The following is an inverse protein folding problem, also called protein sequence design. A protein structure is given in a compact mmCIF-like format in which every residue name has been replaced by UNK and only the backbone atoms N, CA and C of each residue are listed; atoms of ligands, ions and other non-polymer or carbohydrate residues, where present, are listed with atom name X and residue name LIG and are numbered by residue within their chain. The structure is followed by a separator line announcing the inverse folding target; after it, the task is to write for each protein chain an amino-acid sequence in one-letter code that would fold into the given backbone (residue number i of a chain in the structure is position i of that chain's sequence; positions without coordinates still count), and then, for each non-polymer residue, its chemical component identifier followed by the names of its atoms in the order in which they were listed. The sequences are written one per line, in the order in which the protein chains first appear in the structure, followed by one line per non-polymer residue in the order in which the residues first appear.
data_IF_240025612905
#
_entry.id   IF_240025612905
#
_cell.length_a   1.000
_cell.length_b   1.000
_cell.length_c   1.000
_cell.angle_alpha   90.00
_cell.angle_beta   90.00
_cell.angle_gamma   90.00
#
_symmetry.space_group_name_H-M   'P 1'
#
loop_
_entity.id
_entity.type
_entity.pdbx_description
1 polymer ?
#
# COMPACT_ATOMS: atom_id res chain seq x y z
N UNK A 1 -23.94 16.33 5.94
CA UNK A 1 -23.43 17.54 6.12
C UNK A 1 -23.07 17.63 4.76
N UNK A 2 -23.63 18.74 3.93
CA UNK A 2 -23.16 19.12 2.75
C UNK A 2 -22.19 19.87 2.73
N UNK A 3 -20.90 19.39 2.64
CA UNK A 3 -19.97 20.34 2.34
C UNK A 3 -19.42 20.74 1.30
N UNK A 4 -19.93 22.07 0.69
CA UNK A 4 -19.45 22.85 -0.15
C UNK A 4 -18.06 22.95 -0.47
N UNK A 5 -17.35 22.28 -1.54
CA UNK A 5 -16.25 22.66 -1.37
C UNK A 5 -15.73 24.20 -1.95
N UNK A 6 -14.38 24.37 -0.94
CA UNK A 6 -14.40 26.30 -0.76
C UNK A 6 -13.23 26.28 -1.45
N UNK A 7 -12.51 25.46 -2.20
CA UNK A 7 -11.55 25.00 -2.56
C UNK A 7 -11.30 25.44 -3.77
N UNK A 8 -10.72 26.44 -4.36
CA UNK A 8 -11.14 27.00 -5.82
C UNK A 8 -9.64 26.22 -6.81
N UNK A 9 -10.29 25.14 -7.65
CA UNK A 9 -9.21 24.56 -8.22
C UNK A 9 -8.56 25.07 -9.94
N UNK A 10 -8.71 26.24 -9.91
CA UNK A 10 -8.10 27.22 -10.76
C UNK A 10 -6.58 26.72 -10.94
N UNK A 11 -5.70 26.54 -12.06
CA UNK A 11 -4.52 26.44 -12.36
C UNK A 11 -3.82 26.90 -11.44
N UNK A 12 -3.32 26.03 -10.43
CA UNK A 12 -2.10 26.62 -9.71
C UNK A 12 -1.43 25.31 -10.52
N UNK A 13 -0.04 26.25 -10.51
CA UNK A 13 1.32 25.21 -11.08
C UNK A 13 1.67 24.46 -10.09
N UNK A 14 1.48 23.06 -10.38
CA UNK A 14 2.46 22.22 -9.60
C UNK A 14 3.57 21.86 -9.55
N UNK A 15 4.28 22.42 -8.27
CA UNK A 15 5.68 22.17 -8.01
C UNK A 15 5.81 21.18 -6.84
N UNK A 16 6.60 20.64 -7.70
CA UNK A 16 7.53 19.22 -6.25
C UNK A 16 8.55 19.22 -6.06
N UNK A 17 9.22 19.44 -4.88
CA UNK A 17 10.55 19.40 -4.21
C UNK A 17 11.16 17.97 -5.26
N UNK A 18 12.16 18.31 -6.15
CA UNK A 18 13.56 17.83 -6.89
C UNK A 18 14.45 18.25 -6.77
N UNK A 19 15.52 16.97 -7.03
CA UNK A 19 16.88 17.05 -6.70
C UNK A 19 17.82 16.28 -5.82
N UNK A 20 19.16 16.10 -6.29
CA UNK A 20 19.67 15.43 -5.53
C UNK A 20 19.51 15.36 -4.39
N UNK A 21 19.32 14.41 -3.11
CA UNK A 21 19.57 14.22 -1.87
C UNK A 21 21.00 14.87 -1.08
N UNK A 22 21.58 15.26 0.12
CA UNK A 22 22.96 15.92 0.48
C UNK A 22 23.84 15.04 0.03
N UNK A 23 25.17 15.19 -0.53
CA UNK A 23 26.11 14.21 -0.42
C UNK A 23 25.76 12.58 -0.88
N UNK A 24 24.31 12.77 -1.58
CA UNK A 24 24.38 11.26 -2.46
C UNK A 24 24.34 11.54 -3.74
N UNK A 25 24.28 11.12 -4.86
CA UNK A 25 24.07 10.68 -6.08
C UNK A 25 22.50 9.23 -6.39
N UNK A 26 21.67 9.93 -7.11
CA UNK A 26 20.79 8.10 -7.24
C UNK A 26 22.15 7.93 -9.19
N UNK A 27 21.84 6.25 -8.63
CA UNK A 27 22.53 5.43 -9.14
C UNK A 27 21.53 4.32 -9.35
N UNK A 28 22.26 3.23 -10.33
CA UNK A 28 21.59 2.16 -10.90
C UNK A 28 22.07 1.27 -11.01
N UNK A 29 21.36 -0.15 -10.72
CA UNK A 29 22.19 -1.47 -11.07
C UNK A 29 21.61 -1.69 -12.02
N UNK A 30 21.87 -2.53 -12.84
CA UNK A 30 21.30 -3.51 -14.17
C UNK A 30 21.40 -5.02 -13.44
N UNK A 31 20.13 -5.41 -13.97
CA UNK A 31 20.01 -6.79 -13.87
C UNK A 31 20.28 -7.53 -15.15
N UNK A 32 19.89 -8.50 -15.18
CA UNK A 32 19.98 -9.69 -16.18
C UNK A 32 19.33 -9.25 -17.59
N UNK A 33 18.72 -7.76 -17.33
CA UNK A 33 18.10 -7.42 -18.63
C UNK A 33 17.92 -5.99 -18.47
N UNK A 34 18.42 -5.00 -19.46
CA UNK A 34 18.61 -3.53 -19.97
C UNK A 34 17.22 -3.00 -19.37
N UNK A 35 16.29 -3.56 -19.71
CA UNK A 35 15.36 -2.92 -18.75
C UNK A 35 14.91 -2.69 -17.15
N UNK A 36 15.96 -3.84 -16.48
CA UNK A 36 16.05 -3.83 -14.89
C UNK A 36 16.72 -3.22 -14.66
N UNK A 37 16.25 -1.55 -14.13
CA UNK A 37 17.66 -0.87 -13.29
C UNK A 37 16.91 -0.26 -12.37
N UNK A 38 17.69 -0.85 -11.00
CA UNK A 38 17.72 -0.66 -10.00
C UNK A 38 17.69 0.30 -9.13
N UNK A 39 17.22 1.27 -8.87
CA UNK A 39 17.55 2.31 -8.09
C UNK A 39 17.98 2.72 -6.47
N UNK A 40 19.26 3.22 -6.53
CA UNK A 40 19.63 3.26 -5.17
C UNK A 40 20.28 4.77 -5.01
N UNK A 41 20.31 4.94 -3.83
CA UNK A 41 21.50 6.38 -3.87
C UNK A 41 22.74 5.86 -3.05
N UNK A 42 24.05 6.42 -3.75
CA UNK A 42 24.53 6.47 -3.29
C UNK A 42 25.83 7.57 -2.13
N UNK A 43 25.63 7.79 -1.34
CA UNK A 43 27.20 8.53 -0.54
C UNK A 43 27.99 8.16 -0.25
N UNK A 44 28.93 9.71 -0.82
CA UNK A 44 29.96 9.51 -0.96
C UNK A 44 30.99 10.01 -0.01
N UNK A 45 32.01 8.78 0.43
CA UNK A 45 32.64 8.78 1.63
C UNK A 45 34.22 9.88 1.12
N UNK A 46 34.72 10.22 2.64
CA UNK A 46 35.83 10.61 2.28
C UNK A 46 36.93 9.96 1.96
N UNK A 47 37.82 10.48 1.26
CA UNK A 47 38.93 9.54 0.51
C UNK A 47 39.87 9.16 1.56
N UNK A 48 40.04 9.89 2.74
CA UNK A 48 40.88 9.43 3.81
C UNK A 48 40.59 8.11 4.52
N UNK A 49 39.06 8.14 4.89
CA UNK A 49 38.79 6.99 4.94
C UNK A 49 38.93 5.57 4.46
N UNK A 50 39.01 5.47 2.83
CA UNK A 50 39.75 4.33 2.50
C UNK A 50 38.77 3.28 2.44
N UNK A 51 37.25 3.23 2.22
CA UNK A 51 36.02 2.78 2.07
C UNK A 51 35.79 3.12 0.74
N UNK A 52 34.74 1.91 0.75
CA UNK A 52 33.88 2.40 -0.85
C UNK A 52 32.97 3.40 -0.25
N UNK A 53 32.36 3.65 -1.58
CA UNK A 53 31.07 4.66 -1.20
C UNK A 53 29.98 3.86 -0.94
N UNK A 54 28.89 4.36 -0.27
CA UNK A 54 27.60 3.63 0.47
C UNK A 54 26.67 3.43 -0.28
N UNK A 55 26.25 2.56 -0.78
CA UNK A 55 24.53 2.39 -1.20
C UNK A 55 23.86 1.87 -0.76
N UNK A 56 22.66 2.94 -0.75
CA UNK A 56 21.45 2.68 0.14
C UNK A 56 19.92 2.64 -0.54
N UNK A 57 18.84 1.94 0.06
CA UNK A 57 17.97 2.15 -0.82
C UNK A 57 17.49 3.57 -0.66
N UNK A 58 16.62 3.28 -1.86
CA UNK A 58 16.48 4.80 -2.44
C UNK A 58 14.76 4.43 -3.02
N UNK A 59 13.50 5.21 -1.77
CA UNK A 59 12.42 5.40 -2.73
C UNK A 59 12.12 6.36 -3.32
N UNK A 60 13.08 7.30 -3.61
CA UNK A 60 12.63 8.59 -3.91
C UNK A 60 12.19 8.69 -5.62
N UNK A 61 12.62 7.56 -6.26
CA UNK A 61 12.19 7.70 -7.68
C UNK A 61 13.24 8.65 -8.55
N UNK A 62 12.28 9.05 -10.05
CA UNK A 62 13.19 10.12 -10.49
C UNK A 62 13.15 11.61 -9.72
N UNK A 63 12.56 11.69 -9.19
CA UNK A 63 12.75 13.13 -8.26
C UNK A 63 13.78 13.44 -7.87
N UNK A 64 14.95 12.67 -7.46
CA UNK A 64 16.56 12.88 -7.27
C UNK A 64 17.35 12.24 -8.09
N UNK A 65 17.13 12.41 -9.53
CA UNK A 65 17.69 12.16 -10.34
C UNK A 65 17.62 13.40 -11.19
N UNK A 66 19.25 13.60 -10.85
CA UNK A 66 19.40 14.45 -11.81
C UNK A 66 19.40 14.75 -13.21
N UNK A 67 19.48 13.45 -14.00
CA UNK A 67 19.41 13.30 -15.21
C UNK A 67 18.28 12.97 -15.82
N UNK A 68 17.15 13.03 -14.92
CA UNK A 68 15.55 12.62 -15.67
C UNK A 68 15.10 14.03 -15.17
N UNK A 69 14.36 14.66 -16.45
CA UNK A 69 13.32 16.06 -15.92
C UNK A 69 11.99 15.41 -15.91
N UNK A 70 11.30 15.69 -14.98
CA UNK A 70 10.12 15.06 -14.40
C UNK A 70 9.25 16.14 -14.82
N UNK A 71 7.88 15.85 -15.38
CA UNK A 71 6.86 16.55 -15.82
C UNK A 71 5.65 15.94 -15.19
N UNK A 72 4.57 16.85 -14.42
CA UNK A 72 3.85 16.30 -13.69
C UNK A 72 2.60 15.91 -14.71
N UNK A 73 2.69 17.59 -15.78
CA UNK A 73 1.36 17.01 -16.23
C UNK A 73 1.41 15.92 -17.29
N UNK A 74 2.38 15.07 -17.63
CA UNK A 74 2.35 14.15 -18.61
C UNK A 74 2.72 12.23 -17.45
N UNK A 75 3.26 12.84 -16.17
CA UNK A 75 3.77 11.77 -15.27
C UNK A 75 4.96 10.80 -15.43
N UNK A 76 5.07 10.36 -14.49
CA UNK A 76 6.34 9.68 -14.68
C UNK A 76 6.74 8.67 -15.56
N UNK A 77 7.67 8.06 -16.25
CA UNK A 77 7.56 7.11 -17.32
C UNK A 77 6.92 5.96 -16.82
N UNK A 78 6.30 5.13 -17.73
CA UNK A 78 5.35 4.30 -17.91
C UNK A 78 6.51 2.46 -18.53
N UNK A 79 7.80 2.55 -18.36
CA UNK A 79 8.58 1.89 -18.86
C UNK A 79 8.16 0.47 -18.68
N UNK A 80 7.55 0.18 -17.31
CA UNK A 80 7.68 -0.92 -16.51
C UNK A 80 6.13 -1.74 -16.87
N UNK A 81 5.81 -1.01 -17.73
CA UNK A 81 4.42 -1.31 -18.21
C UNK A 81 4.47 -2.95 -19.60
N UNK A 82 6.15 -2.72 -20.40
CA UNK A 82 6.52 -3.53 -21.01
C UNK A 82 6.32 -4.59 -20.28
N UNK A 83 6.72 -4.95 -18.88
CA UNK A 83 7.30 -6.16 -18.39
C UNK A 83 5.68 -7.14 -18.05
N UNK A 84 5.08 -6.44 -18.12
CA UNK A 84 3.39 -7.32 -18.14
C UNK A 84 2.59 -7.53 -19.21
N UNK A 85 2.93 -6.31 -20.51
CA UNK A 85 2.58 -7.06 -21.81
C UNK A 85 3.46 -8.17 -22.54
N UNK A 86 4.68 -8.08 -22.12
CA UNK A 86 6.18 -9.31 -22.93
C UNK A 86 5.28 -10.98 -22.18
N UNK A 87 5.27 -11.09 -21.18
CA UNK A 87 4.47 -11.92 -20.18
C UNK A 87 3.19 -12.29 -21.32
N UNK A 88 2.35 -11.82 -21.88
CA UNK A 88 1.24 -12.24 -22.73
C UNK A 88 0.03 -12.37 -22.11
N UNK A 89 -0.02 -12.43 -20.90
CA UNK A 89 -0.95 -12.80 -19.57
C UNK A 89 -2.65 -11.54 -19.87
N UNK A 90 -1.81 -10.04 -20.26
CA UNK A 90 -2.69 -9.09 -19.94
C UNK A 90 -2.93 -9.27 -21.73
N UNK A 91 -4.23 -8.40 -21.02
CA UNK A 91 -5.16 -7.42 -22.55
C UNK A 91 -5.69 -6.15 -22.13
N UNK A 92 -5.53 -5.15 -23.11
CA UNK A 92 -5.89 -3.96 -23.05
C UNK A 92 -7.86 -4.23 -23.19
N UNK A 93 -8.32 -3.25 -22.90
CA UNK A 93 -9.91 -3.15 -22.37
C UNK A 93 -10.51 -1.41 -22.51
N UNK A 94 -11.35 -1.26 -22.95
CA UNK A 94 -11.91 0.12 -22.79
C UNK A 94 -12.03 0.84 -21.35
N UNK A 95 -12.08 0.02 -20.63
CA UNK A 95 -12.06 0.56 -19.06
C UNK A 95 -13.56 1.12 -18.55
N UNK A 96 -13.75 1.99 -17.95
CA UNK A 96 -14.94 2.14 -17.23
C UNK A 96 -15.23 3.58 -17.34
N UNK A 97 -16.06 4.66 -17.76
CA UNK A 97 -16.05 5.79 -17.66
C UNK A 97 -15.97 6.75 -16.59
N UNK A 98 -15.74 7.96 -15.95
CA UNK A 98 -15.57 8.53 -14.78
C UNK A 98 -17.01 9.30 -14.72
N UNK A 99 -17.64 8.79 -13.39
CA UNK A 99 -18.69 9.13 -12.96
C UNK A 99 -18.92 10.31 -12.35
N UNK A 100 -20.05 10.94 -12.07
CA UNK A 100 -20.20 12.24 -11.39
C UNK A 100 -19.97 12.28 -10.26
N UNK A 101 -19.81 10.99 -9.10
CA UNK A 101 -20.19 10.47 -8.13
C UNK A 101 -18.71 10.48 -7.43
N UNK A 102 -18.19 9.94 -8.83
CA UNK A 102 -16.33 9.67 -7.88
C UNK A 102 -15.62 10.93 -8.04
N UNK A 103 -15.97 12.04 -8.06
CA UNK A 103 -15.88 12.97 -7.31
C UNK A 103 -16.86 13.67 -6.52
N UNK A 104 -17.38 13.03 -5.66
CA UNK A 104 -18.57 13.32 -4.94
C UNK A 104 -19.32 14.85 -5.82
N UNK A 105 -19.38 14.43 -7.07
CA UNK A 105 -20.52 15.80 -7.52
C UNK A 105 -20.19 16.68 -7.90
N UNK A 106 -18.71 17.08 -7.78
CA UNK A 106 -17.66 18.25 -7.88
C UNK A 106 -18.13 18.92 -9.54
N UNK A 107 -17.94 20.12 -9.60
CA UNK A 107 -18.62 20.59 -10.91
C UNK A 107 -17.70 22.39 -10.96
N UNK A 108 -17.70 22.51 -12.25
CA UNK A 108 -16.78 23.55 -13.11
C UNK A 108 -15.87 23.88 -12.26
N UNK A 109 -15.64 25.09 -11.39
CA UNK A 109 -14.41 25.34 -10.73
C UNK A 109 -13.70 24.98 -9.72
N UNK A 110 -15.05 23.49 -8.86
CA UNK A 110 -14.72 22.77 -7.76
C UNK A 110 -14.32 21.77 -7.78
N UNK A 111 -14.35 20.99 -9.40
CA UNK A 111 -13.99 19.84 -9.77
C UNK A 111 -12.44 20.00 -9.91
N UNK A 112 -11.67 19.09 -9.50
CA UNK A 112 -10.33 18.95 -9.88
C UNK A 112 -10.26 18.51 -10.78
N UNK A 113 -8.93 19.30 -11.55
CA UNK A 113 -8.25 19.00 -13.17
C UNK A 113 -8.20 17.64 -13.14
N UNK A 114 -8.71 17.51 -14.13
CA UNK A 114 -8.47 15.78 -14.50
C UNK A 114 -7.21 15.92 -15.57
N UNK A 115 -6.34 14.59 -15.36
CA UNK A 115 -5.61 14.17 -15.55
C UNK A 115 -5.12 14.28 -17.23
N UNK A 116 -4.09 14.83 -17.80
CA UNK A 116 -4.37 15.06 -19.05
C UNK A 116 -3.60 13.87 -20.13
N UNK A 117 -3.41 13.14 -19.46
CA UNK A 117 -2.68 11.89 -20.61
C UNK A 117 -3.99 10.64 -19.67
N UNK A 118 -4.64 10.16 -20.80
CA UNK A 118 -5.26 8.84 -20.60
C UNK A 118 -4.24 7.53 -21.28
N UNK A 119 -4.49 6.63 -20.31
CA UNK A 119 -4.18 4.89 -20.86
C UNK A 119 -5.57 4.24 -20.73
N UNK A 120 -5.56 3.04 -21.71
CA UNK A 120 -6.15 2.15 -21.43
C UNK A 120 -5.78 1.45 -20.82
N UNK A 121 -6.62 0.72 -19.63
CA UNK A 121 -6.12 -0.25 -18.84
C UNK A 121 -6.07 -1.93 -19.11
N UNK A 122 -5.28 -2.25 -18.38
CA UNK A 122 -4.93 -3.42 -19.27
C UNK A 122 -5.86 -4.71 -17.76
N UNK A 123 -5.89 -5.61 -17.91
CA UNK A 123 -6.78 -6.55 -17.26
C UNK A 123 -6.03 -8.44 -17.50
N UNK A 124 -6.02 -8.97 -16.82
CA UNK A 124 -6.34 -10.60 -16.94
C UNK A 124 -6.69 -11.04 -18.45
N UNK A 125 -5.98 -11.70 -18.39
CA UNK A 125 -6.75 -12.69 -20.16
C UNK A 125 -7.68 -13.74 -19.59
N UNK A 126 -8.81 -14.00 -20.15
CA UNK A 126 -9.48 -15.32 -19.33
C UNK A 126 -8.97 -16.62 -18.95
N UNK A 127 -8.88 -17.31 -18.26
CA UNK A 127 -7.69 -18.22 -17.74
C UNK A 127 -6.55 -17.96 -17.46
N UNK A 128 -5.87 -16.52 -17.43
CA UNK A 128 -4.35 -16.76 -17.37
C UNK A 128 -4.38 -16.05 -15.84
N UNK A 129 -3.02 -15.85 -15.49
CA UNK A 129 -2.53 -15.67 -14.28
C UNK A 129 -1.89 -14.49 -14.21
N UNK A 130 -1.78 -13.08 -13.86
CA UNK A 130 -1.33 -12.38 -13.79
C UNK A 130 -0.94 -11.87 -12.15
N UNK A 131 -0.74 -12.04 -11.08
CA UNK A 131 -0.70 -11.99 -9.95
C UNK A 131 1.06 -12.49 -9.78
N UNK A 132 1.83 -11.64 -8.82
CA UNK A 132 3.16 -12.07 -8.49
C UNK A 132 2.84 -13.54 -7.78
N UNK A 133 2.00 -13.52 -6.79
CA UNK A 133 1.99 -15.02 -6.09
C UNK A 133 1.03 -16.20 -6.78
N UNK A 134 0.63 -16.21 -8.20
CA UNK A 134 0.25 -17.01 -8.74
C UNK A 134 1.67 -17.55 -9.93
N UNK A 135 2.03 -16.50 -9.80
CA UNK A 135 3.84 -16.69 -10.70
C UNK A 135 4.16 -17.35 -10.01
N UNK A 136 4.83 -16.88 -8.74
CA UNK A 136 5.92 -17.54 -8.17
C UNK A 136 5.05 -19.36 -7.28
N UNK A 137 3.81 -19.31 -7.22
CA UNK A 137 3.46 -20.83 -6.98
C UNK A 137 3.39 -21.38 -8.34
N UNK A 138 3.64 -21.16 -9.70
CA UNK A 138 3.72 -21.81 -10.84
C UNK A 138 5.39 -22.07 -11.09
N UNK A 139 6.07 -21.78 -9.92
CA UNK A 139 7.79 -21.46 -10.11
C UNK A 139 8.50 -20.40 -11.04
N UNK A 140 7.63 -19.33 -11.60
CA UNK A 140 8.06 -17.92 -12.23
C UNK A 140 8.42 -17.19 -11.48
N UNK A 141 10.12 -17.37 -12.08
CA UNK A 141 10.82 -15.74 -11.48
C UNK A 141 10.36 -14.60 -12.89
N UNK A 142 9.57 -13.34 -12.44
CA UNK A 142 9.52 -12.23 -12.50
C UNK A 142 9.99 -11.28 -12.86
N UNK A 143 10.56 -10.29 -13.89
CA UNK A 143 11.52 -9.00 -13.96
C UNK A 143 11.41 -8.24 -12.37
N UNK A 144 10.40 -8.16 -11.79
CA UNK A 144 9.74 -7.71 -10.99
C UNK A 144 10.64 -8.24 -9.32
N UNK A 145 10.81 -10.07 -9.74
CA UNK A 145 11.41 -10.42 -8.48
C UNK A 145 12.76 -10.70 -8.52
N UNK A 146 13.34 -10.12 -9.68
CA UNK A 146 14.74 -9.99 -9.87
C UNK A 146 15.36 -8.49 -9.41
N UNK A 147 14.39 -7.49 -9.62
CA UNK A 147 14.40 -6.02 -9.62
C UNK A 147 14.20 -5.95 -8.02
N UNK A 148 13.76 -6.77 -7.42
CA UNK A 148 13.58 -6.77 -5.53
C UNK A 148 14.85 -7.55 -5.20
N UNK A 149 15.33 -8.62 -5.50
CA UNK A 149 17.00 -9.21 -5.20
C UNK A 149 17.91 -8.16 -5.47
N UNK A 150 17.49 -7.59 -6.52
CA UNK A 150 18.94 -6.40 -6.46
C UNK A 150 19.02 -5.33 -5.15
N UNK A 151 17.02 -4.88 -5.61
CA UNK A 151 17.45 -3.72 -4.33
C UNK A 151 17.34 -3.74 -2.74
N UNK A 152 16.98 -5.02 -2.11
CA UNK A 152 17.43 -5.61 -0.99
C UNK A 152 18.67 -6.02 -0.44
N UNK A 153 19.21 -5.78 -1.88
CA UNK A 153 20.73 -6.01 -1.34
C UNK A 153 22.30 -5.43 -1.54
N UNK A 154 21.50 -4.29 -2.00
CA UNK A 154 22.22 -3.05 -2.08
C UNK A 154 23.89 -3.04 -2.20
N UNK A 155 24.65 -2.50 -0.77
CA UNK A 155 25.77 -2.52 -0.73
C UNK A 155 26.63 -4.19 -0.20
N UNK A 156 25.61 -4.82 -0.17
CA UNK A 156 26.20 -6.51 0.66
C UNK A 156 27.00 -7.12 -0.48
N UNK A 157 26.37 -7.12 -2.21
CA UNK A 157 27.04 -7.98 -3.13
C UNK A 157 28.57 -7.23 -3.22
N UNK A 158 28.60 -6.34 -2.84
CA UNK A 158 30.24 -5.28 -2.90
C UNK A 158 31.29 -5.63 -1.72
N UNK A 159 29.94 -6.56 -0.51
CA UNK A 159 31.05 -6.62 0.27
C UNK A 159 31.50 -8.12 0.43
N UNK A 160 30.91 -8.82 -0.32
CA UNK A 160 31.13 -10.24 -0.45
C UNK A 160 31.74 -10.91 0.20
N UNK A 161 33.05 -11.43 0.68
CA UNK A 161 32.95 -12.50 1.64
C UNK A 161 33.52 -11.75 3.03
N UNK A 162 33.88 -10.03 3.09
CA UNK A 162 33.74 -9.35 4.40
C UNK A 162 32.11 -9.00 5.00
N UNK A 163 31.26 -9.16 4.50
CA UNK A 163 30.00 -9.28 4.49
C UNK A 163 30.20 -10.01 6.00
N UNK A 164 29.52 -9.84 7.08
CA UNK A 164 29.60 -10.95 8.24
C UNK A 164 28.40 -9.73 9.08
N UNK A 165 27.22 -11.35 9.17
CA UNK A 165 25.94 -10.86 9.99
C UNK A 165 26.59 -10.72 11.55
N UNK A 166 25.25 -9.78 11.76
CA UNK A 166 25.54 -9.53 12.96
C UNK A 166 25.55 -10.92 14.15
N UNK A 167 26.34 -11.31 15.57
CA UNK A 167 26.09 -12.47 15.58
C UNK A 167 25.73 -12.34 16.79
N UNK A 168 25.24 -10.67 16.85
CA UNK A 168 24.46 -10.84 18.17
C UNK A 168 23.19 -10.09 17.73
N UNK A 169 22.58 -10.16 16.74
CA UNK A 169 21.33 -10.10 16.20
C UNK A 169 20.01 -11.60 16.75
N UNK A 170 18.97 -11.32 17.28
CA UNK A 170 17.92 -11.95 17.37
C UNK A 170 16.89 -11.38 16.31
N UNK A 171 16.40 -12.36 15.35
CA UNK A 171 15.40 -12.29 14.31
C UNK A 171 14.04 -13.18 14.81
N UNK A 172 13.88 -13.49 15.82
CA UNK A 172 12.98 -14.53 16.69
C UNK A 172 12.45 -15.46 15.27
N UNK A 173 13.86 -16.13 15.13
CA UNK A 173 13.20 -17.54 14.18
C UNK A 173 13.15 -16.87 12.65
N UNK A 174 13.40 -15.89 12.01
CA UNK A 174 13.04 -15.04 10.93
C UNK A 174 14.17 -16.28 9.90
N UNK A 175 14.20 -16.30 8.64
CA UNK A 175 14.48 -16.95 7.26
C UNK A 175 15.41 -15.60 6.29
N UNK A 176 16.19 -15.20 7.34
CA UNK A 176 16.83 -14.04 6.54
C UNK A 176 18.10 -14.27 5.92
N UNK A 177 18.45 -14.44 4.52
CA UNK A 177 19.09 -14.62 4.33
C UNK A 177 20.70 -14.35 3.98
N UNK A 178 21.94 -14.60 3.76
CA UNK A 178 22.83 -13.32 3.75
C UNK A 178 23.30 -13.11 2.18
N UNK A 179 22.44 -13.65 1.31
CA UNK A 179 21.93 -13.10 -0.34
C UNK A 179 20.70 -13.27 -0.73
N UNK A 180 19.97 -12.17 -0.98
CA UNK A 180 18.69 -11.69 -1.31
C UNK A 180 18.46 -12.56 -3.09
N UNK A 181 18.26 -13.70 -3.26
CA UNK A 181 18.53 -14.41 -4.85
C UNK A 181 16.88 -13.94 -5.39
N UNK A 182 16.65 -14.36 -6.75
CA UNK A 182 15.54 -14.06 -7.16
C UNK A 182 14.45 -14.98 -7.01
N UNK A 183 15.11 -16.47 -7.04
CA UNK A 183 14.14 -17.48 -6.22
C UNK A 183 14.08 -17.40 -4.74
N UNK A 184 14.73 -16.74 -4.12
CA UNK A 184 14.15 -16.76 -2.91
C UNK A 184 13.06 -15.68 -2.72
N UNK A 185 13.51 -14.77 -3.44
CA UNK A 185 12.14 -13.74 -3.30
C UNK A 185 10.59 -14.27 -3.48
N UNK A 186 11.13 -15.29 -4.86
CA UNK A 186 9.67 -15.91 -5.65
C UNK A 186 9.18 -16.72 -4.32
N UNK A 187 10.41 -17.42 -3.86
CA UNK A 187 9.94 -18.37 -2.64
C UNK A 187 8.95 -18.07 -1.61
N UNK A 188 9.76 -16.59 -0.88
CA UNK A 188 9.15 -15.98 0.07
C UNK A 188 7.42 -15.80 -0.21
N UNK A 189 7.36 -15.23 -1.86
CA UNK A 189 5.95 -14.77 -2.26
C UNK A 189 5.13 -16.31 -2.73
N UNK A 190 5.67 -17.23 -3.04
CA UNK A 190 4.84 -18.41 -3.26
C UNK A 190 4.41 -19.40 -1.94
N UNK A 191 4.87 -18.91 -0.20
CA UNK A 191 4.94 -19.13 0.49
C UNK A 191 3.27 -18.38 1.40
N UNK A 192 3.02 -16.91 0.54
CA UNK A 192 2.30 -16.13 1.09
C UNK A 192 3.43 -15.41 2.48
N UNK A 193 4.41 -15.24 2.04
CA UNK A 193 5.35 -14.61 3.47
C UNK A 193 5.78 -13.46 3.30
N UNK A 194 6.01 -13.04 1.72
CA UNK A 194 6.18 -11.71 0.91
C UNK A 194 4.94 -11.66 0.03
N UNK A 195 4.75 -10.06 -0.03
CA UNK A 195 3.91 -9.74 -1.33
C UNK A 195 5.34 -8.29 -1.97
N UNK A 196 4.40 -8.20 -3.16
CA UNK A 196 4.94 -7.22 -4.20
C UNK A 196 3.99 -6.51 -4.40
N UNK A 197 3.44 -5.58 -3.88
CA UNK A 197 2.13 -4.49 -4.26
C UNK A 197 2.59 -4.14 -5.59
N UNK A 198 2.11 -4.64 -6.43
CA UNK A 198 2.14 -3.92 -8.35
C UNK A 198 0.92 -4.22 -9.02
N UNK A 199 0.21 -3.29 -9.10
CA UNK A 199 -0.85 -3.23 -10.01
C UNK A 199 -0.38 -3.24 -11.34
N UNK A 200 -1.03 -3.73 -11.96
CA UNK A 200 -0.58 -3.97 -13.51
C UNK A 200 -0.95 -2.55 -14.67
N UNK A 201 -1.33 -1.44 -13.67
CA UNK A 201 -1.76 -0.41 -14.49
C UNK A 201 -0.92 0.74 -13.77
N UNK A 202 -0.44 0.48 -12.74
CA UNK A 202 0.96 0.82 -12.27
C UNK A 202 2.13 0.73 -12.89
N UNK A 203 2.46 0.85 -14.21
CA UNK A 203 4.25 0.59 -14.20
C UNK A 203 4.75 1.96 -14.08
N UNK A 204 4.74 3.25 -13.46
CA UNK A 204 5.32 4.25 -12.82
C UNK A 204 6.09 3.99 -11.87
N UNK A 205 5.27 2.76 -11.13
CA UNK A 205 5.80 2.86 -9.48
C UNK A 205 7.21 1.17 -9.59
N UNK A 206 8.24 1.87 -9.39
CA UNK A 206 9.33 0.75 -8.96
C UNK A 206 9.51 -0.50 -7.87
N UNK A 207 8.83 -1.74 -8.26
CA UNK A 207 9.07 -2.81 -7.06
C UNK A 207 9.67 -2.36 -6.24
N UNK A 208 8.59 -3.09 -5.08
CA UNK A 208 9.51 -3.17 -3.61
C UNK A 208 8.81 -4.27 -3.19
N UNK A 209 9.34 -5.01 -2.26
CA UNK A 209 8.75 -6.36 -1.58
C UNK A 209 8.46 -6.09 0.11
N UNK A 210 7.17 -6.33 0.78
CA UNK A 210 6.95 -6.22 2.03
C UNK A 210 7.02 -7.27 2.43
N UNK A 211 7.94 -8.53 3.44
CA UNK A 211 7.83 -9.40 4.05
C UNK A 211 8.53 -9.31 5.35
N UNK A 212 8.41 -10.48 6.06
CA UNK A 212 9.26 -10.31 7.34
C UNK A 212 10.91 -10.79 7.68
N UNK A 213 11.22 -10.96 6.77
CA UNK A 213 12.54 -11.52 5.58
C UNK A 213 13.62 -10.64 4.91
N UNK A 214 12.61 -9.51 4.85
CA UNK A 214 13.08 -8.21 3.71
C UNK A 214 13.36 -6.88 4.76
N UNK A 215 13.90 -6.05 4.51
CA UNK A 215 13.98 -4.61 4.81
C UNK A 215 12.74 -4.13 5.47
N UNK A 216 12.17 -3.48 6.85
CA UNK A 216 11.56 -3.68 7.36
C UNK A 216 11.11 -2.17 6.21
N UNK A 217 9.58 -2.08 5.85
CA UNK A 217 9.31 -0.92 5.24
C UNK A 217 7.98 0.25 5.90
N UNK A 218 8.35 1.12 5.41
CA UNK A 218 7.21 2.30 6.14
C UNK A 218 6.27 2.88 5.34
N UNK A 219 5.24 3.21 5.76
CA UNK A 219 4.01 3.53 4.61
C UNK A 219 3.99 5.28 5.27
N UNK A 220 3.63 6.10 4.29
CA UNK A 220 3.47 7.61 4.63
C UNK A 220 1.23 7.83 4.08
N UNK A 221 1.03 8.42 4.94
CA UNK A 221 -0.43 8.51 4.49
C UNK A 221 -0.76 10.35 4.01
N UNK A 222 -1.20 10.11 3.00
CA UNK A 222 -1.50 11.60 2.16
C UNK A 222 -2.90 11.42 1.99
N UNK A 223 -3.80 12.22 1.80
CA UNK A 223 -5.22 12.60 1.11
C UNK A 223 -5.77 13.49 1.51
N UNK A 224 -7.29 14.53 0.42
CA UNK A 224 -7.14 15.49 0.92
C UNK A 224 -8.36 15.16 2.11
N UNK A 225 -8.96 16.36 2.46
CA UNK A 225 -10.72 16.36 2.84
C UNK A 225 -11.65 17.20 2.60
N UNK A 226 -12.46 17.12 3.27
CA UNK A 226 -13.64 18.09 2.33
C UNK A 226 -13.41 19.35 3.44
N UNK A 227 -12.10 19.65 4.02
CA UNK A 227 -12.06 20.85 4.60
C UNK A 227 -10.60 22.02 4.05
N UNK A 228 -9.69 20.70 3.42
CA UNK A 228 -8.72 21.32 3.28
C UNK A 228 -7.90 20.84 1.94
N UNK A 229 -6.42 20.98 1.32
CA UNK A 229 -5.78 20.50 0.30
C UNK A 229 -6.37 20.45 -1.22
N UNK A 230 -5.62 20.76 -1.92
CA UNK A 230 -5.64 20.43 -3.26
C UNK A 230 -4.80 19.48 -4.01
N UNK A 231 -5.10 19.03 -5.05
CA UNK A 231 -4.10 18.41 -6.31
C UNK A 231 -3.17 18.91 -6.21
N UNK A 232 -2.14 19.76 -6.63
CA UNK A 232 -0.57 20.06 -6.20
C UNK A 232 -0.11 19.71 -4.51
N UNK A 233 -1.02 20.13 -3.87
CA UNK A 233 -0.58 19.78 -2.48
C UNK A 233 -0.32 18.62 -2.48
N UNK A 234 -1.60 17.22 -2.63
CA UNK A 234 -1.37 15.93 -2.55
C UNK A 234 -0.17 15.54 -3.37
N UNK A 235 0.00 15.74 -4.64
CA UNK A 235 1.28 15.33 -5.53
C UNK A 235 2.38 15.46 -4.35
N UNK A 236 2.90 16.65 -4.17
CA UNK A 236 3.57 17.40 -3.50
C UNK A 236 3.91 16.63 -2.20
N UNK A 237 3.13 16.42 -1.86
CA UNK A 237 2.99 15.32 -0.32
C UNK A 237 3.70 13.98 -0.56
N UNK A 238 3.36 13.33 -1.68
CA UNK A 238 3.60 12.47 -2.03
C UNK A 238 5.07 12.52 -2.39
N UNK A 239 5.94 13.29 -3.36
CA UNK A 239 6.95 13.47 -3.51
C UNK A 239 7.92 13.52 -2.30
N UNK A 240 7.08 14.31 -1.64
CA UNK A 240 8.00 14.71 -0.24
C UNK A 240 8.25 13.19 0.87
N UNK A 241 7.05 12.76 1.18
CA UNK A 241 7.10 11.49 1.48
C UNK A 241 8.23 10.69 1.14
N UNK A 242 7.85 10.62 -0.34
CA UNK A 242 9.06 8.96 -0.99
C UNK A 242 10.55 9.62 -0.84
N UNK A 243 10.33 11.46 -0.97
CA UNK A 243 12.29 11.66 -0.90
C UNK A 243 12.75 11.23 0.69
N UNK A 244 11.89 11.07 1.34
CA UNK A 244 12.42 11.20 2.82
C UNK A 244 12.06 9.64 3.31
N UNK A 245 12.07 8.48 2.25
CA UNK A 245 12.20 6.79 2.66
C UNK A 245 10.63 6.17 3.07
N UNK A 246 9.74 7.06 2.65
CA UNK A 246 8.34 5.93 2.12
C UNK A 246 8.51 5.24 1.14
N UNK A 247 8.60 3.89 1.97
CA UNK A 247 8.22 3.04 0.63
C UNK A 247 6.94 2.60 0.05
N UNK A 248 5.74 3.17 0.34
CA UNK A 248 4.74 3.53 0.02
C UNK A 248 3.84 4.39 0.60
N UNK A 249 2.60 4.96 -0.18
CA UNK A 249 1.94 6.22 0.29
C UNK A 249 0.56 5.47 0.11
N UNK A 250 -0.49 5.90 1.08
CA UNK A 250 -2.05 5.34 1.20
C UNK A 250 -2.26 6.89 0.97
N UNK A 251 -3.02 7.17 0.00
CA UNK A 251 -4.16 7.85 -0.64
C UNK A 251 -5.58 7.77 0.40
N UNK A 252 -5.56 8.29 1.46
CA UNK A 252 -6.66 8.93 2.40
C UNK A 252 -7.57 9.46 2.21
N UNK A 253 -7.62 10.49 0.84
CA UNK A 253 -8.61 11.07 0.55
C UNK A 253 -10.50 10.65 0.76
N UNK A 254 -11.16 11.59 1.49
CA UNK A 254 -12.18 11.98 1.83
C UNK A 254 -13.23 12.84 1.18
N UNK A 255 -14.18 13.32 1.19
CA UNK A 255 -15.23 13.94 0.35
C UNK A 255 -14.91 14.30 -1.49
N UNK A 256 -14.85 14.93 -2.02
CA UNK A 256 -15.06 15.50 -3.28
C UNK A 256 -13.30 15.38 -3.99
N UNK A 257 -13.65 15.17 -5.16
CA UNK A 257 -12.85 14.75 -5.91
C UNK A 257 -11.35 13.95 -5.81
N UNK A 258 -11.89 12.86 -4.96
CA UNK A 258 -10.91 11.80 -4.42
C UNK A 258 -10.92 11.30 -5.89
N UNK A 259 -11.37 10.57 -7.02
CA UNK A 259 -10.59 9.92 -8.20
C UNK A 259 -10.09 11.13 -9.14
N UNK A 260 -10.25 12.02 -9.32
CA UNK A 260 -9.09 13.11 -10.06
C UNK A 260 -8.17 13.29 -9.30
N UNK A 261 -7.79 13.12 -7.89
CA UNK A 261 -6.62 14.07 -7.12
C UNK A 261 -5.86 12.33 -7.15
N UNK A 262 -6.37 11.42 -6.65
CA UNK A 262 -6.07 9.79 -6.84
C UNK A 262 -5.07 9.63 -8.21
N UNK A 263 -5.57 10.43 -9.36
CA UNK A 263 -4.72 9.72 -10.47
C UNK A 263 -3.93 10.52 -10.36
N UNK A 264 -3.92 12.15 -10.17
CA UNK A 264 -2.32 12.79 -10.10
C UNK A 264 -1.01 12.24 -9.41
N UNK A 265 -2.06 11.25 -8.25
CA UNK A 265 -0.98 10.68 -7.27
C UNK A 265 -0.46 9.54 -7.90
N UNK A 266 -1.42 8.55 -8.42
CA UNK A 266 -0.48 7.39 -8.95
C UNK A 266 0.80 8.13 -10.34
N UNK A 267 -0.19 8.55 -10.99
CA UNK A 267 0.56 9.05 -12.14
C UNK A 267 1.68 9.45 -12.10
N UNK A 268 1.97 10.25 -10.97
CA UNK A 268 3.39 10.73 -10.37
C UNK A 268 3.99 9.56 -9.68
N UNK A 269 4.09 8.55 -8.96
CA UNK A 269 4.24 8.05 -7.93
C UNK A 269 5.02 6.97 -8.46
N UNK A 270 6.58 7.12 -7.87
CA UNK A 270 7.28 5.99 -8.08
C UNK A 270 7.18 4.94 -7.20
N UNK A 271 6.30 4.69 -6.02
CA UNK A 271 6.39 3.91 -4.85
C UNK A 271 4.78 3.35 -5.16
N UNK A 272 4.59 2.16 -4.65
CA UNK A 272 3.09 1.48 -4.64
C UNK A 272 2.05 2.83 -3.73
N UNK A 273 0.76 2.70 -4.44
CA UNK A 273 -0.36 3.51 -3.99
C UNK A 273 -1.28 2.59 -3.34
N UNK A 274 -1.99 2.76 -2.01
CA UNK A 274 -2.29 2.08 -1.17
C UNK A 274 -4.13 3.03 -0.71
N UNK A 275 -4.86 2.59 -0.85
CA UNK A 275 -6.47 2.90 -0.99
C UNK A 275 -7.33 2.11 0.35
N UNK A 276 -8.10 2.94 0.78
CA UNK A 276 -8.97 2.78 1.40
C UNK A 276 -10.38 2.73 0.97
N UNK A 277 -11.00 1.45 -0.15
CA UNK A 277 -12.05 1.50 -1.09
C UNK A 277 -13.77 2.23 -0.36
N UNK A 278 -13.63 1.87 0.65
CA UNK A 278 -15.28 2.08 1.63
C UNK A 278 -14.84 3.52 1.44
N UNK A 279 -13.68 4.64 1.70
CA UNK A 279 -13.79 5.85 1.88
C UNK A 279 -14.60 6.12 0.32
N UNK A 280 -13.84 5.98 -0.77
CA UNK A 280 -14.46 6.83 -1.72
C UNK A 280 -16.16 6.39 -1.86
N UNK A 281 -16.60 4.64 -1.64
CA UNK A 281 -17.72 4.18 -1.72
C UNK A 281 -18.74 5.22 -0.69
N UNK A 282 -18.72 5.28 -0.28
CA UNK A 282 -18.95 6.15 1.24
C UNK A 282 -19.58 7.52 0.75
N UNK A 283 -18.89 7.97 0.02
CA UNK A 283 -18.58 9.44 -0.35
C UNK A 283 -20.05 9.24 -2.01
N UNK A 284 -19.97 8.22 -2.88
CA UNK A 284 -20.98 8.00 -3.90
C UNK A 284 -22.46 7.77 -3.11
N UNK A 285 -22.74 7.18 -1.62
CA UNK A 285 -23.59 7.66 -1.06
C UNK A 285 -23.77 8.61 -0.42
N UNK A 286 -23.37 9.77 -0.79
CA UNK A 286 -23.68 11.37 0.44
C UNK A 286 -23.00 11.01 1.92
N UNK A 287 -22.08 10.14 1.54
CA UNK A 287 -22.02 9.78 3.79
C UNK A 287 -23.03 9.15 4.42
N UNK A 288 -23.89 8.18 3.67
CA UNK A 288 -24.72 7.59 4.44
C UNK A 288 -24.15 6.23 4.39
N UNK A 289 -24.07 5.82 5.66
CA UNK A 289 -23.38 4.17 5.76
C UNK A 289 -24.36 2.95 5.14
N UNK A 290 -25.42 3.17 5.58
CA UNK A 290 -26.27 2.47 5.50
C UNK A 290 -26.83 2.23 4.18
N UNK A 291 -26.39 3.23 3.13
CA UNK A 291 -26.64 3.62 1.44
C UNK A 291 -25.82 2.32 0.85
N UNK A 292 -24.35 2.38 1.68
CA UNK A 292 -23.80 1.19 1.07
C UNK A 292 -23.75 -0.39 0.43
N UNK A 293 -23.60 -0.47 -0.95
CA UNK A 293 -24.49 -1.75 -1.21
C UNK A 293 -23.20 -2.27 -1.90
N UNK A 294 -23.09 -3.17 -2.27
CA UNK A 294 -21.71 -4.52 -3.18
C UNK A 294 -21.58 -4.11 -4.35
N UNK A 295 -22.65 -3.55 -5.14
CA UNK A 295 -22.33 -3.18 -6.58
C UNK A 295 -21.88 -1.62 -6.71
N UNK A 296 -22.51 -0.62 -5.30
CA UNK A 296 -21.43 0.40 -5.47
C UNK A 296 -20.25 0.46 -5.08
N UNK A 297 -19.40 -0.72 -3.50
CA UNK A 297 -18.18 -1.27 -3.42
C UNK A 297 -17.38 -1.68 -4.46
N UNK A 298 -17.91 -2.97 -5.55
CA UNK A 298 -17.39 -3.31 -6.55
C UNK A 298 -17.47 -2.33 -7.82
N UNK A 299 -17.83 -1.43 -8.04
CA UNK A 299 -17.60 -0.26 -8.86
C UNK A 299 -16.37 0.73 -8.46
N UNK A 300 -16.70 1.14 -6.96
CA UNK A 300 -15.12 1.42 -6.53
C UNK A 300 -13.92 0.92 -7.27
N UNK A 301 -13.84 -1.00 -6.43
CA UNK A 301 -12.98 -1.49 -6.74
C UNK A 301 -12.31 -1.73 -8.20
N UNK A 302 -13.34 -1.74 -9.08
CA UNK A 302 -12.90 -1.37 -10.34
C UNK A 302 -12.32 -0.14 -10.64
N UNK A 303 -13.23 0.80 -10.72
CA UNK A 303 -12.46 2.24 -10.39
C UNK A 303 -10.71 2.20 -10.41
N UNK A 304 -10.59 1.92 -8.66
CA UNK A 304 -9.33 2.12 -8.51
C UNK A 304 -8.16 1.18 -9.20
N UNK A 305 -8.83 -0.02 -9.48
CA UNK A 305 -7.75 -0.76 -9.84
C UNK A 305 -7.26 -0.80 -11.13
N UNK A 306 -8.21 -0.06 -12.32
CA UNK A 306 -7.87 0.56 -13.54
C UNK A 306 -7.00 1.76 -13.31
N UNK A 307 -6.98 2.68 -12.15
CA UNK A 307 -6.27 3.68 -12.24
C UNK A 307 -4.91 3.06 -11.64
N UNK A 308 -4.66 2.24 -10.77
CA UNK A 308 -3.17 1.15 -10.83
C UNK A 308 -3.35 1.50 -9.54
N UNK A 309 -4.46 1.15 -8.65
CA UNK A 309 -3.83 0.94 -6.81
C UNK A 309 -3.64 -0.15 -7.06
N UNK A 310 -2.21 -0.13 -6.05
CA UNK A 310 -1.76 -1.55 -5.97
C UNK A 310 -1.98 -2.34 -4.88
N UNK A 311 -2.66 -1.29 -3.47
CA UNK A 311 -3.05 -2.86 -2.58
C UNK A 311 -4.48 -2.17 -2.10
N UNK A 312 -5.66 -2.65 -1.71
CA UNK A 312 -6.84 -2.16 -0.71
C UNK A 312 -6.70 -2.74 0.67
N UNK A 313 -7.03 -1.70 1.13
CA UNK A 313 -7.45 -1.76 3.01
C UNK A 313 -8.73 -2.43 2.90
N UNK A 314 -9.35 -3.15 2.96
CA UNK A 314 -10.29 -3.82 2.98
C UNK A 314 -10.78 -4.70 4.31
N UNK A 315 -11.66 -3.79 5.44
CA UNK A 315 -12.34 -4.54 6.48
C UNK A 315 -13.09 -5.49 6.57
N UNK A 316 -12.77 -6.61 5.80
CA UNK A 316 -13.88 -7.83 5.50
C UNK A 316 -13.87 -8.57 7.15
N UNK A 317 -12.72 -8.17 7.97
CA UNK A 317 -12.64 -9.10 9.23
C UNK A 317 -13.80 -8.43 10.28
N UNK A 318 -14.59 -7.16 10.14
CA UNK A 318 -15.84 -6.29 10.46
C UNK A 318 -16.85 -7.29 11.06
N UNK A 319 -17.04 -8.28 11.37
CA UNK A 319 -18.36 -8.90 11.40
C UNK A 319 -19.44 -8.59 12.79
N UNK A 320 -20.04 -8.91 12.28
CA UNK A 320 -21.57 -8.12 13.01
C UNK A 320 -21.58 -8.80 14.52
N UNK A 321 -21.00 -10.03 14.71
CA UNK A 321 -21.08 -10.65 16.05
C UNK A 321 -20.22 -10.26 16.82
N UNK A 322 -19.25 -9.68 16.16
CA UNK A 322 -18.10 -8.74 17.01
C UNK A 322 -18.06 -7.39 17.64
N UNK A 323 -19.02 -6.55 16.41
CA UNK A 323 -19.39 -5.15 17.11
C UNK A 323 -19.60 -5.27 18.66
N UNK A 324 -20.62 -6.27 19.19
CA UNK A 324 -20.74 -6.12 20.45
C UNK A 324 -19.60 -6.38 21.74
N UNK A 325 -18.78 -7.13 21.32
CA UNK A 325 -17.57 -6.79 21.84
C UNK A 325 -16.99 -5.53 22.34
N UNK A 326 -16.98 -4.89 21.45
CA UNK A 326 -16.48 -3.52 21.45
C UNK A 326 -17.29 -2.84 22.53
N UNK A 327 -18.94 -2.70 22.89
CA UNK A 327 -19.49 -1.80 23.95
C UNK A 327 -18.42 -1.74 25.49
N UNK A 328 -17.56 -2.92 25.68
CA UNK A 328 -16.86 -2.59 26.81
C UNK A 328 -15.77 -1.99 26.69
N UNK A 329 -15.03 -1.18 25.45
CA UNK A 329 -13.86 -0.58 25.42
C UNK A 329 -14.17 0.56 25.69
N UNK A 330 -12.62 0.93 25.87
CA UNK A 330 -12.81 3.03 26.83
C UNK A 330 -13.03 3.77 25.47
N UNK A 331 -11.98 3.36 23.72
CA UNK A 331 -12.07 4.25 22.73
C UNK A 331 -13.17 3.64 21.98
N UNK A 332 -13.87 2.43 22.22
CA UNK A 332 -14.71 1.87 21.17
C UNK A 332 -13.91 1.25 20.02
N UNK A 333 -14.31 1.48 18.85
CA UNK A 333 -14.27 1.37 17.42
C UNK A 333 -13.47 2.79 16.59
N UNK A 334 -12.07 2.76 16.95
CA UNK A 334 -11.29 3.66 16.70
C UNK A 334 -11.13 3.96 14.95
N UNK A 335 -10.94 2.94 14.40
CA UNK A 335 -11.15 2.43 12.65
C UNK A 335 -12.02 3.33 12.05
N UNK A 336 -12.03 3.94 11.08
CA UNK A 336 -12.72 5.05 9.69
C UNK A 336 -13.55 3.64 9.38
N UNK A 337 -12.84 3.14 8.53
CA UNK A 337 -13.44 2.21 7.91
C UNK A 337 -14.09 1.05 8.90
N UNK A 338 -13.55 0.26 9.90
CA UNK A 338 -14.28 -0.15 10.98
C UNK A 338 -15.68 -0.09 11.13
N UNK A 339 -15.66 1.10 11.54
CA UNK A 339 -17.01 1.72 11.85
C UNK A 339 -17.66 2.29 11.33
N UNK A 340 -17.42 2.47 9.70
CA UNK A 340 -18.19 2.69 8.60
C UNK A 340 -19.00 1.22 8.17
N UNK A 341 -18.11 0.22 8.60
CA UNK A 341 -18.73 -1.34 8.34
C UNK A 341 -19.34 -1.89 9.52
N UNK A 342 -19.40 -1.37 10.84
CA UNK A 342 -20.01 -1.37 12.18
C UNK A 342 -21.45 -0.81 12.15
N UNK A 343 -21.72 0.25 11.38
CA UNK A 343 -22.74 1.12 11.40
C UNK A 343 -23.41 0.63 10.09
N UNK A 344 -23.30 0.07 9.59
CA UNK A 344 -23.81 -0.68 8.39
C UNK A 344 -24.64 -2.03 8.64
N UNK A 345 -23.32 -2.87 9.56
CA UNK A 345 -24.16 -4.08 10.15
C UNK A 345 -25.03 -4.17 10.86
N UNK A 346 -25.03 -2.97 11.89
CA UNK A 346 -26.14 -2.40 12.61
C UNK A 346 -27.52 -2.30 12.32
N UNK A 347 -27.44 -1.17 10.96
CA UNK A 347 -28.16 -0.73 10.26
C UNK A 347 -29.44 -1.89 10.00
N UNK A 348 -28.54 -2.61 8.99
CA UNK A 348 -29.54 -3.71 8.53
C UNK A 348 -29.45 -5.27 9.17
N UNK A 349 -28.46 -5.11 10.85
CA UNK A 349 -29.03 -6.49 11.35
C UNK A 349 -27.81 -7.71 10.16
N UNK A 350 -27.47 -7.70 9.26
CA UNK A 350 -27.23 -9.06 8.77
C UNK A 350 -25.66 -8.69 8.55
N UNK A 351 -24.55 -9.95 7.88
CA UNK A 351 -23.42 -9.72 8.21
C UNK A 351 -22.65 -8.78 7.18
N UNK A 352 -21.34 -8.70 7.61
CA UNK A 352 -20.26 -7.37 6.32
C UNK A 352 -20.88 -8.11 4.90
N UNK A 353 -21.64 -7.26 4.17
CA UNK A 353 -21.65 -7.41 2.37
C UNK A 353 -20.71 -7.77 1.97
N UNK A 354 -18.60 -7.50 2.92
CA UNK A 354 -17.41 -7.24 2.29
C UNK A 354 -17.02 -8.61 2.60
N UNK A 355 -17.69 -9.40 3.70
CA UNK A 355 -17.22 -10.57 3.78
C UNK A 355 -18.07 -11.53 3.20
N UNK A 356 -19.38 -11.06 3.10
CA UNK A 356 -19.95 -12.16 2.15
C UNK A 356 -19.94 -12.36 0.45
N UNK A 357 -19.37 -10.78 -0.04
CA UNK A 357 -18.90 -10.90 -1.35
C UNK A 357 -17.13 -11.14 -1.27
N UNK A 358 -16.47 -11.71 -0.03
CA UNK A 358 -15.49 -11.38 -0.33
C UNK A 358 -14.28 -12.63 -1.48
N UNK A 359 -15.33 -13.64 -1.83
CA UNK A 359 -14.47 -13.92 -3.18
C UNK A 359 -14.66 -13.39 -4.41
N UNK A 360 -15.71 -12.70 -4.69
CA UNK A 360 -16.05 -11.65 -6.02
C UNK A 360 -14.81 -10.60 -5.42
N UNK A 361 -14.47 -10.45 -4.28
CA UNK A 361 -13.34 -9.14 -4.35
C UNK A 361 -12.36 -9.81 -4.79
N UNK A 362 -11.57 -10.79 -4.36
CA UNK A 362 -10.86 -11.30 -4.50
C UNK A 362 -10.24 -12.09 -6.79
N UNK A 363 -11.89 -12.12 -6.64
CA UNK A 363 -11.49 -12.20 -8.22
C UNK A 363 -11.72 -10.70 -9.48
N UNK A 364 -11.88 -9.77 -8.80
CA UNK A 364 -11.55 -8.42 -9.45
C UNK A 364 -10.04 -7.93 -8.59
N UNK A 365 -9.28 -8.19 -7.83
CA UNK A 365 -8.21 -7.83 -7.23
C UNK A 365 -6.91 -8.71 -8.38
N UNK A 366 -7.39 -10.20 -8.14
CA UNK A 366 -6.84 -11.07 -9.13
C UNK A 366 -6.61 -10.31 -10.72
N UNK A 367 -7.59 -10.02 -11.44
CA UNK A 367 -7.48 -9.46 -12.42
C UNK A 367 -6.53 -8.34 -12.65
N UNK A 368 -5.94 -7.76 -11.93
CA UNK A 368 -5.09 -6.79 -12.09
C UNK A 368 -3.84 -6.59 -11.27
N UNK A 369 -3.93 -7.48 -10.40
CA UNK A 369 -2.71 -7.85 -9.02
C UNK A 369 -2.79 -6.80 -8.11
N UNK A 370 -3.65 -6.45 -7.62
CA UNK A 370 -4.22 -5.85 -6.18
C UNK A 370 -3.87 -6.44 -5.23
N UNK A 371 -2.91 -6.04 -4.14
CA UNK A 371 -2.82 -6.62 -2.82
C UNK A 371 -3.53 -6.69 -1.91
N UNK A 372 -4.61 -7.30 -1.44
CA UNK A 372 -5.40 -7.62 -0.14
C UNK A 372 -4.05 -6.81 1.24
N UNK A 373 -4.60 -5.63 1.98
CA UNK A 373 -4.23 -5.54 3.14
C UNK A 373 -5.51 -5.21 3.91
N UNK A 374 -5.59 -6.84 4.41
CA UNK A 374 -6.98 -7.00 5.60
C UNK A 374 -6.59 -6.16 6.68
N UNK A 375 -8.03 -5.40 6.87
CA UNK A 375 -8.03 -4.29 7.48
C UNK A 375 -8.15 -4.35 8.81
N UNK A 376 -7.59 -3.79 10.08
CA UNK A 376 -7.81 -3.66 11.37
C UNK A 376 -8.94 -3.06 11.85
N UNK A 377 -10.60 -3.26 11.63
CA UNK A 377 -11.71 -2.38 11.55
C UNK A 377 -11.55 -2.71 13.30
N UNK A 378 -11.38 -3.65 14.11
CA UNK A 378 -11.90 -3.34 15.47
C UNK A 378 -9.93 -3.59 16.28
N UNK A 379 -8.77 -2.61 15.81
CA UNK A 379 -7.67 -2.14 16.66
C UNK A 379 -8.14 -1.57 17.73
N UNK A 380 -7.29 -1.67 19.22
CA UNK A 380 -7.25 -0.78 19.86
C UNK A 380 -7.10 0.44 19.84
N UNK A 381 -7.75 1.64 20.11
CA UNK A 381 -7.61 2.67 20.24
C UNK A 381 -7.19 3.47 21.48
N UNK A 382 -6.58 2.64 22.27
CA UNK A 382 -6.34 2.80 23.86
C UNK A 382 -5.30 1.96 24.53
N UNK A 383 -3.96 1.81 25.09
CA UNK A 383 -3.67 1.12 25.65
C UNK A 383 -4.57 0.17 26.79
N UNK A 384 -5.45 0.49 26.95
CA UNK A 384 -6.39 -0.13 27.86
C UNK A 384 -7.36 -1.39 26.98
N UNK A 385 -7.37 -1.22 25.62
CA UNK A 385 -8.56 -1.96 24.86
C UNK A 385 -7.72 -2.85 23.58
N UNK A 386 -6.26 -3.00 24.23
CA UNK A 386 -5.13 -3.72 23.56
C UNK A 386 -5.23 -5.70 23.66
N UNK A 387 -5.28 -5.92 22.78
CA UNK A 387 -5.37 -7.26 23.07
C UNK A 387 -6.60 -7.89 23.59
N UNK A 388 -7.44 -7.19 23.35
CA UNK A 388 -9.00 -7.53 23.49
C UNK A 388 -9.78 -8.90 22.76
N UNK A 389 -11.21 -9.26 23.31
CA UNK A 389 -11.54 -10.32 22.46
C UNK A 389 -11.61 -9.64 20.76
N UNK A 390 -12.51 -8.32 20.94
CA UNK A 390 -13.16 -7.79 19.56
C UNK A 390 -11.64 -7.49 19.01
N UNK A 391 -10.26 -7.44 18.96
CA UNK A 391 -9.40 -7.23 18.08
C UNK A 391 -8.66 -8.76 17.64
N UNK A 392 -8.59 -9.84 18.89
CA UNK A 392 -8.23 -10.54 18.02
C UNK A 392 -8.97 -12.38 17.79
N UNK A 393 -10.53 -11.44 17.91
CA UNK A 393 -11.47 -11.95 17.30
C UNK A 393 -11.46 -11.93 15.50
N UNK A 394 -11.18 -10.38 15.27
CA UNK A 394 -10.74 -10.23 13.95
C UNK A 394 -9.86 -10.38 13.42
N UNK A 395 -8.92 -10.65 14.09
CA UNK A 395 -7.20 -10.84 13.65
C UNK A 395 -7.32 -12.63 13.19
N UNK A 396 -7.77 -13.03 14.10
CA UNK A 396 -8.30 -14.76 13.20
C UNK A 396 -9.37 -15.00 12.54
N UNK A 397 -10.31 -13.80 12.43
CA UNK A 397 -10.89 -13.73 10.82
C UNK A 397 -9.96 -13.54 9.84
N UNK A 398 -9.06 -12.70 9.84
CA UNK A 398 -8.36 -12.27 8.74
C UNK A 398 -7.30 -13.33 8.24
N UNK A 399 -7.13 -14.46 9.30
CA UNK A 399 -6.38 -15.55 8.98
C UNK A 399 -6.88 -16.63 8.04
N UNK A 400 -8.16 -16.83 8.38
CA UNK A 400 -9.60 -17.32 7.54
C UNK A 400 -9.68 -16.76 6.03
N UNK A 401 -9.61 -15.75 5.80
CA UNK A 401 -9.87 -14.54 4.97
C UNK A 401 -8.42 -15.14 3.86
N UNK A 402 -7.14 -14.66 4.47
CA UNK A 402 -6.08 -14.88 4.06
C UNK A 402 -5.94 -15.91 2.96
N UNK A 403 -6.28 -17.07 3.70
CA UNK A 403 -6.27 -18.70 3.08
C UNK A 403 -7.49 -18.55 1.29
N UNK A 404 -8.57 -17.62 1.57
CA UNK A 404 -9.35 -17.91 0.65
C UNK A 404 -8.86 -17.03 -0.39
N UNK A 405 -8.27 -15.60 0.09
CA UNK A 405 -7.08 -14.67 -1.05
C UNK A 405 -6.31 -15.61 -1.48
N UNK A 406 -5.57 -16.56 -0.96
CA UNK A 406 -4.23 -17.36 -1.83
C UNK A 406 -4.91 -18.11 -2.72
N UNK A 407 -5.92 -18.87 -1.96
CA UNK A 407 -6.88 -19.90 -2.76
C UNK A 407 -7.05 -19.52 -4.75
N UNK A 408 -7.60 -17.68 -4.23
CA UNK A 408 -7.70 -17.32 -5.82
C UNK A 408 -6.50 -16.50 -6.21
N UNK A 409 -5.44 -16.76 -5.65
CA UNK A 409 -4.45 -16.16 -6.06
C UNK A 409 -3.84 -14.95 -6.14
N UNK A 410 -4.46 -14.22 -4.89
CA UNK A 410 -4.02 -12.82 -4.37
C UNK A 410 -3.49 -12.94 -3.19
N UNK A 411 -2.57 -12.00 -3.59
CA UNK A 411 -1.26 -11.32 -2.62
C UNK A 411 -1.94 -10.82 -1.40
N UNK A 412 -1.23 -11.21 -0.03
CA UNK A 412 -2.28 -10.77 1.16
C UNK A 412 -1.00 -9.97 2.12
N UNK A 413 -1.49 -9.05 3.03
CA UNK A 413 -0.69 -8.35 4.30
C UNK A 413 -1.58 -8.31 5.10
N UNK A 414 -1.37 -8.65 6.58
CA UNK A 414 -2.71 -8.03 7.86
C UNK A 414 -2.34 -6.87 8.17
N UNK A 415 -3.15 -6.08 8.12
CA UNK A 415 -3.42 -4.65 9.07
C UNK A 415 -3.29 -4.85 10.79
N UNK A 416 -2.55 -4.67 11.66
CA UNK A 416 -2.27 -4.67 13.00
C UNK A 416 -2.49 -3.55 13.83
N UNK A 417 -2.52 -4.15 15.39
CA UNK A 417 -2.86 -2.82 15.96
C UNK A 417 -2.57 -1.45 15.91
N UNK A 418 -3.30 -0.24 16.68
CA UNK A 418 -2.41 0.86 17.13
C UNK A 418 -1.95 1.09 18.14
N UNK A 419 -2.98 1.07 19.42
CA UNK A 419 -2.44 1.31 20.78
C UNK A 419 -2.02 0.22 21.82
N UNK A 420 -0.76 0.09 21.98
CA UNK A 420 -0.31 -0.87 22.52
C UNK A 420 0.51 -1.01 24.03
N UNK A 421 0.44 -1.31 24.91
CA UNK A 421 1.64 -0.93 26.14
C UNK A 421 2.89 -2.36 25.29
N UNK A 422 3.94 -2.12 25.77
CA UNK A 422 5.37 -2.85 25.73
C UNK A 422 5.62 -4.13 25.80
N UNK A 423 4.66 -4.16 26.99
CA UNK A 423 4.37 -5.80 27.70
C UNK A 423 3.72 -6.58 27.04
N UNK A 424 2.66 -6.18 26.15
CA UNK A 424 1.30 -6.92 25.13
C UNK A 424 1.64 -6.90 23.27
N UNK A 425 2.81 -6.10 23.24
CA UNK A 425 3.77 -6.20 22.00
C UNK A 425 3.77 -7.39 21.22
N UNK A 426 4.70 -8.47 21.59
CA UNK A 426 5.07 -9.77 21.23
C UNK A 426 4.07 -10.85 21.47
N UNK A 427 2.57 -10.44 22.40
CA UNK A 427 1.71 -11.59 22.30
C UNK A 427 0.97 -11.27 21.17
N UNK A 428 1.51 -9.64 20.06
CA UNK A 428 0.35 -9.23 18.79
C UNK A 428 1.03 -10.14 17.55
N UNK A 429 2.22 -10.16 17.69
CA UNK A 429 3.37 -10.56 16.96
C UNK A 429 2.94 -12.52 16.72
N UNK A 430 3.20 -12.81 17.57
CA UNK A 430 3.00 -14.51 18.02
C UNK A 430 1.55 -15.04 17.26
N UNK A 431 0.62 -13.94 18.14
CA UNK A 431 -0.50 -14.78 16.99
C UNK A 431 -0.64 -14.05 15.85
N UNK A 432 -0.10 -12.93 15.24
CA UNK A 432 -0.79 -12.48 13.89
C UNK A 432 0.06 -13.64 12.74
N UNK A 433 1.56 -14.37 13.55
CA UNK A 433 2.35 -15.16 13.00
C UNK A 433 1.61 -16.62 12.93
N UNK A 434 0.86 -16.90 13.83
CA UNK A 434 0.25 -18.32 14.34
C UNK A 434 -1.35 -18.39 13.32
N UNK A 435 -2.13 -17.23 13.52
CA UNK A 435 -3.62 -17.24 13.27
C UNK A 435 -3.45 -16.75 11.69
N UNK A 436 -2.53 -15.77 11.35
CA UNK A 436 -2.23 -15.61 9.65
C UNK A 436 -1.48 -16.42 8.80
N UNK A 437 -0.92 -17.51 9.05
CA UNK A 437 0.08 -17.93 8.56
C UNK A 437 1.53 -17.70 7.89
N UNK A 438 1.90 -16.77 9.06
CA UNK A 438 3.31 -15.92 8.50
C UNK A 438 3.02 -14.88 7.07
N UNK A 439 1.92 -14.79 6.93
CA UNK A 439 1.72 -13.59 5.85
C UNK A 439 2.01 -12.35 6.47
N UNK A 440 2.38 -11.09 5.42
CA UNK A 440 3.50 -10.11 6.06
C UNK A 440 2.44 -9.33 6.87
N UNK A 441 2.88 -8.62 8.30
CA UNK A 441 2.03 -7.99 9.21
C UNK A 441 2.35 -6.55 8.72
N UNK A 442 1.12 -5.30 8.90
CA UNK A 442 1.34 -4.12 8.81
C UNK A 442 0.97 -3.33 9.90
N UNK A 443 1.68 -2.73 10.91
CA UNK A 443 0.70 -1.73 11.72
C UNK A 443 1.20 -0.79 11.70
N UNK A 444 0.09 0.10 12.83
CA UNK A 444 -0.06 1.35 12.89
C UNK A 444 0.59 1.87 14.08
N UNK A 445 2.04 2.17 14.11
CA UNK A 445 3.00 2.37 15.24
C UNK A 445 3.55 0.58 16.01
N UNK A 446 3.26 0.50 16.79
CA UNK A 446 2.22 0.73 17.99
C UNK A 446 2.18 2.13 19.11
N UNK A 447 1.64 2.85 19.13
CA UNK A 447 1.63 3.77 20.17
C UNK A 447 1.99 3.21 21.94
N UNK A 448 3.11 3.20 22.52
CA UNK A 448 3.22 2.30 23.61
C UNK A 448 2.82 3.00 24.85
N UNK A 449 1.80 4.55 24.47
CA UNK A 449 1.39 5.16 25.75
C UNK A 449 0.56 5.97 25.15
N UNK A 450 -1.10 6.49 25.91
CA UNK A 450 -1.64 7.45 25.48
C UNK A 450 -1.82 8.76 25.71
N UNK A 451 -0.74 9.17 26.57
CA UNK A 451 -0.58 10.18 27.58
C UNK A 451 0.06 11.60 26.74
N UNK A 452 0.48 11.46 25.76
CA UNK A 452 1.47 12.43 25.03
C UNK A 452 1.16 12.84 23.91
N UNK A 453 -0.11 13.43 23.51
CA UNK A 453 -0.76 13.68 21.86
C UNK A 453 0.36 15.26 21.47
N UNK A 454 0.29 15.41 20.02
CA UNK A 454 1.79 16.18 19.65
C UNK A 454 2.91 15.62 19.50
N UNK A 455 3.71 14.50 20.37
CA UNK A 455 4.15 13.51 20.16
C UNK A 455 4.26 12.16 19.73
N UNK A 456 3.13 11.93 19.17
CA UNK A 456 2.93 10.27 19.08
C UNK A 456 4.04 9.53 17.95
N UNK A 457 4.21 10.49 17.04
CA UNK A 457 5.13 9.95 16.46
C UNK A 457 6.39 9.10 17.16
N UNK A 458 6.63 9.37 18.05
CA UNK A 458 8.00 9.33 19.21
C UNK A 458 6.97 7.88 19.97
N UNK A 459 5.82 8.31 20.64
CA UNK A 459 5.61 7.17 21.31
C UNK A 459 5.43 5.45 20.49
N UNK A 460 4.93 5.93 19.23
CA UNK A 460 4.84 4.97 18.24
C UNK A 460 6.01 4.44 17.65
N UNK A 461 6.84 5.12 17.45
CA UNK A 461 8.15 4.80 17.02
C UNK A 461 9.27 4.05 18.22
N UNK A 462 8.78 3.96 19.31
CA UNK A 462 8.94 3.23 20.66
C UNK A 462 8.60 1.78 19.55
N UNK A 463 7.11 1.41 19.87
CA UNK A 463 6.50 0.36 19.83
C UNK A 463 6.70 -0.51 18.16
#
# INVERSE_FOLDING_TARGET
MNLTTKIDNNAQEIKVTTGALPASSKIYVEGSDASIQVPMREIKLDASANEKDLKVYDTSGPYTDKDVETDIDAGLNRKMQNWAIERGDVEEYEGRDVKPEDNGGATGKFLAKEFPVKNRPLRAKSGKVVTQYQYAKAGIITKEMEFIAIRENMSRVEAGEDYKRDEYAEDFGANIPDDITPEFVRSEIALGRAIIPRNINHPEAEPMIIGRNFLVKINANIGNSAVTSSVPEEVDKMVWATRWGADNVMDLSTGRNIHNTREWIIRNSPVPIGTVPIYQALEKVDGIAEDLTWEVFRDTLIEQAEQGVDYFTIHAGVLLRYVPMTAKRVTGIVSRGGSIMAKWCLAHHTESFIYTHFEDICDIMAAYDVSFSLGDGLRPGSVADANDEAQFAELETLGELTKIAWAKGVQVMIEGPGHVSMNKIKINMDKQLKECHEAPFYTLGPLTTDIAPGYDHITSGIG
#
